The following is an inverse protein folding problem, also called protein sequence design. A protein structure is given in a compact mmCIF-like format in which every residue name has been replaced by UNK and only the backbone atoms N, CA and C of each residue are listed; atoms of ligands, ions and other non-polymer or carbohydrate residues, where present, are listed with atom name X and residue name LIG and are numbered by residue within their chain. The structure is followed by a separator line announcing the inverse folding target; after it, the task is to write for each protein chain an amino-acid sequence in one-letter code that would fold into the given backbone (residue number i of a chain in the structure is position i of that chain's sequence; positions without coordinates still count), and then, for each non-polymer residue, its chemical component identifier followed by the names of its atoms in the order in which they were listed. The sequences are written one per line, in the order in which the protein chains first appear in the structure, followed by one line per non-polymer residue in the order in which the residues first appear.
data_IF_878073463342
#
_entry.id   IF_878073463342
#
_cell.length_a   1.000
_cell.length_b   1.000
_cell.length_c   1.000
_cell.angle_alpha   90.00
_cell.angle_beta   90.00
_cell.angle_gamma   90.00
#
_symmetry.space_group_name_H-M   'P 1'
#
loop_
_entity.id
_entity.type
_entity.pdbx_description
1 polymer ?
#
# COMPACT_ATOMS: atom_id res chain seq x y z
N UNK A 1 -26.09 -16.38 -8.17
CA UNK A 1 -25.96 -16.37 -7.12
C UNK A 1 -24.12 -16.61 -7.00
N UNK A 2 -23.30 -15.94 -7.50
CA UNK A 2 -22.02 -16.03 -7.86
C UNK A 2 -21.53 -15.00 -6.44
N UNK A 3 -21.42 -15.68 -4.94
CA UNK A 3 -20.44 -15.36 -4.00
C UNK A 3 -19.60 -16.14 -4.11
N UNK A 4 -18.48 -15.39 -4.80
CA UNK A 4 -16.95 -15.72 -4.21
C UNK A 4 -16.47 -15.38 -3.23
N UNK A 5 -15.67 -16.11 -2.48
CA UNK A 5 -15.58 -15.32 -1.29
C UNK A 5 -15.47 -13.77 -1.06
N UNK A 6 -15.88 -13.12 -0.02
CA UNK A 6 -16.08 -11.84 0.00
C UNK A 6 -15.12 -11.26 0.46
N UNK A 7 -13.67 -10.53 -0.32
CA UNK A 7 -12.28 -10.12 0.37
C UNK A 7 -11.69 -10.33 1.73
N UNK A 8 -11.51 -11.55 1.89
CA UNK A 8 -10.82 -11.24 3.55
C UNK A 8 -9.04 -11.61 3.34
N UNK A 9 -9.40 -11.83 1.84
CA UNK A 9 -7.27 -11.67 1.19
C UNK A 9 -6.91 -10.73 0.11
N UNK A 10 -7.71 -9.56 0.07
CA UNK A 10 -7.65 -8.43 -0.53
C UNK A 10 -6.28 -7.62 -0.35
N UNK A 11 -5.43 -7.56 -0.75
CA UNK A 11 -3.58 -6.66 -0.68
C UNK A 11 -4.13 -5.34 -1.09
N UNK A 12 -3.70 -4.32 -0.91
CA UNK A 12 -3.37 -3.27 -1.03
C UNK A 12 -2.18 -2.98 -1.50
N UNK A 13 -1.18 -2.52 -2.91
CA UNK A 13 -0.79 -2.39 -3.23
C UNK A 13 0.11 -0.75 -2.97
N UNK A 14 1.13 -0.30 -2.80
CA UNK A 14 1.26 1.22 -2.98
C UNK A 14 2.37 1.48 -3.59
N UNK A 15 2.91 1.69 -4.77
CA UNK A 15 4.06 1.99 -5.02
C UNK A 15 4.13 3.51 -5.03
N UNK A 16 5.36 3.87 -5.42
CA UNK A 16 5.71 4.86 -5.19
C UNK A 16 5.86 6.46 -6.60
N UNK A 17 5.27 7.04 -6.55
CA UNK A 17 5.00 7.97 -7.48
C UNK A 17 6.06 8.97 -7.81
N UNK A 18 7.11 8.92 -6.90
CA UNK A 18 8.27 9.94 -7.45
C UNK A 18 9.06 9.14 -8.29
N UNK A 19 9.86 9.90 -9.36
CA UNK A 19 10.82 9.32 -10.48
C UNK A 19 11.92 9.21 -9.51
N UNK A 20 12.34 9.17 -8.34
CA UNK A 20 13.52 8.78 -7.77
C UNK A 20 13.76 7.31 -7.54
N UNK A 21 14.20 6.47 -8.56
CA UNK A 21 14.33 5.23 -8.43
C UNK A 21 15.20 4.25 -7.99
N UNK A 22 15.86 5.49 -7.88
CA UNK A 22 17.24 4.58 -6.79
C UNK A 22 17.22 4.62 -5.59
N UNK A 23 16.84 5.32 -5.00
CA UNK A 23 16.17 5.63 -3.52
C UNK A 23 14.50 5.03 -3.28
N UNK A 24 13.90 4.54 -4.07
CA UNK A 24 12.62 4.07 -4.07
C UNK A 24 12.26 2.69 -3.04
N UNK A 25 13.62 2.06 -2.83
CA UNK A 25 13.63 0.55 -1.79
C UNK A 25 13.87 1.12 -0.47
N UNK A 26 14.51 2.48 -0.51
CA UNK A 26 14.62 2.78 0.83
C UNK A 26 13.80 3.61 1.52
N UNK A 27 13.01 4.44 0.85
CA UNK A 27 11.38 4.63 1.05
C UNK A 27 10.96 3.87 1.08
N UNK A 28 10.63 2.42 0.75
CA UNK A 28 9.59 1.38 0.82
C UNK A 28 9.82 0.60 1.91
N UNK A 29 11.48 0.54 2.66
CA UNK A 29 11.31 -0.07 4.04
C UNK A 29 11.66 0.69 4.94
N UNK A 30 11.22 2.01 5.10
CA UNK A 30 10.97 3.07 5.67
C UNK A 30 9.21 3.21 6.10
N UNK A 31 8.86 3.06 4.82
CA UNK A 31 7.41 2.72 5.13
C UNK A 31 6.84 1.45 5.40
N UNK A 32 7.52 0.56 5.29
CA UNK A 32 7.30 -0.61 5.76
C UNK A 32 7.72 -0.43 7.49
N UNK A 33 8.84 -0.36 7.88
CA UNK A 33 9.04 -0.28 9.31
C UNK A 33 7.75 1.00 10.15
N UNK A 34 7.56 1.64 9.41
CA UNK A 34 6.17 2.80 10.06
C UNK A 34 4.72 1.91 10.05
N UNK A 35 4.81 1.12 9.33
CA UNK A 35 3.50 0.27 9.38
C UNK A 35 3.88 -0.85 10.13
N UNK A 36 5.41 -1.76 10.55
CA UNK A 36 5.44 -2.42 11.08
C UNK A 36 5.36 -2.07 13.14
N UNK A 37 5.43 -0.71 13.10
CA UNK A 37 5.54 0.07 14.34
C UNK A 37 3.78 0.44 14.91
N UNK A 38 3.01 0.24 14.29
CA UNK A 38 1.85 0.16 14.37
C UNK A 38 1.09 -1.64 14.24
N UNK A 39 2.21 -2.66 14.22
CA UNK A 39 1.86 -4.02 13.92
C UNK A 39 0.70 -4.22 12.96
N UNK A 40 0.37 -3.21 11.73
CA UNK A 40 0.28 -3.65 10.46
C UNK A 40 1.06 -4.46 9.40
N UNK A 41 0.60 -5.56 9.21
CA UNK A 41 1.51 -6.41 8.72
C UNK A 41 1.80 -5.73 7.17
N UNK A 42 3.36 -5.84 6.77
CA UNK A 42 3.29 -5.36 5.33
C UNK A 42 4.56 -6.22 4.54
N UNK A 43 4.48 -6.37 3.21
CA UNK A 43 5.56 -6.51 2.45
C UNK A 43 5.90 -6.06 1.49
N UNK A 44 7.40 -5.80 1.34
CA UNK A 44 8.03 -4.97 0.51
C UNK A 44 8.45 -6.09 -0.79
N UNK A 45 8.06 -6.12 -1.40
CA UNK A 45 8.51 -7.07 -3.34
C UNK A 45 8.48 -5.96 -4.35
N UNK A 46 9.94 -6.86 -5.01
CA UNK A 46 9.64 -5.93 -6.56
C UNK A 46 8.69 -5.79 -7.31
N UNK A 47 8.25 -5.57 -8.25
CA UNK A 47 7.21 -5.17 -9.25
C UNK A 47 8.09 -4.81 -10.16
N UNK A 48 8.16 -5.24 -11.37
CA UNK A 48 8.55 -4.53 -13.02
C UNK A 48 9.56 -4.35 -12.39
N UNK A 49 10.64 -4.20 -11.58
CA UNK A 49 11.44 -3.87 -11.34
C UNK A 49 12.18 -2.59 -10.21
N UNK A 50 10.83 -2.51 -9.78
CA UNK A 50 10.86 -1.25 -8.73
C UNK A 50 10.07 -1.82 -7.54
N UNK A 51 10.30 -1.02 -6.24
CA UNK A 51 9.43 -1.68 -5.38
C UNK A 51 8.23 -1.30 -4.74
N UNK A 52 7.35 -2.81 -5.03
CA UNK A 52 5.88 -2.06 -3.92
C UNK A 52 5.71 -2.67 -2.71
N UNK A 53 4.85 -2.10 -1.95
CA UNK A 53 4.32 -2.59 -0.79
C UNK A 53 3.04 -3.03 -0.32
N UNK A 54 3.05 -4.33 0.22
CA UNK A 54 1.76 -5.06 0.12
C UNK A 54 0.94 -4.88 1.86
N UNK A 55 0.03 -4.58 1.44
CA UNK A 55 -0.87 -4.27 2.81
C UNK A 55 -2.12 -5.07 3.09
N UNK A 56 -2.32 -5.34 3.88
CA UNK A 56 -4.02 -5.42 3.87
C UNK A 56 -5.23 -5.02 3.95
N UNK A 57 -6.24 -5.01 2.92
CA UNK A 57 -7.26 -4.35 3.03
C UNK A 57 -7.78 -3.47 3.88
N UNK A 58 -7.78 -4.47 4.87
CA UNK A 58 -8.44 -4.44 6.01
C UNK A 58 -7.89 -3.49 7.08
N UNK A 59 -6.29 -3.33 6.94
CA UNK A 59 -5.35 -2.13 7.28
C UNK A 59 -4.93 -0.73 6.79
N UNK A 60 -5.67 -0.67 5.16
CA UNK A 60 -5.42 -0.05 4.87
C UNK A 60 -5.72 1.15 5.31
N UNK A 61 -6.56 1.36 5.73
CA UNK A 61 -7.05 2.84 6.65
C UNK A 61 -6.02 3.43 7.87
N UNK A 62 -5.82 1.85 8.56
CA UNK A 62 -4.72 2.51 9.32
C UNK A 62 -3.25 2.53 8.91
N UNK A 63 -2.88 2.04 7.79
CA UNK A 63 -1.73 2.38 6.92
C UNK A 63 -1.74 3.72 6.43
N UNK A 64 -2.62 4.13 5.57
CA UNK A 64 -2.71 5.37 4.87
C UNK A 64 -2.62 6.35 5.74
N UNK A 65 -3.64 5.91 7.00
CA UNK A 65 -3.43 7.54 8.53
C UNK A 65 -1.64 7.35 8.82
N UNK A 66 -1.30 6.01 8.77
CA UNK A 66 0.40 6.46 9.31
C UNK A 66 1.06 6.68 8.46
N UNK A 67 1.30 6.20 6.89
CA UNK A 67 1.92 6.89 5.93
C UNK A 67 1.56 8.46 5.54
N UNK A 68 0.08 8.90 5.39
CA UNK A 68 0.14 10.41 6.19
C UNK A 68 0.89 10.87 6.77
N UNK A 69 0.64 10.33 8.23
CA UNK A 69 1.00 11.21 9.75
C UNK A 69 2.73 10.92 9.33
N UNK A 70 3.72 10.27 8.95
CA UNK A 70 4.71 10.10 8.38
C UNK A 70 5.06 11.05 7.30
N UNK A 71 4.42 12.13 6.40
CA UNK A 71 4.57 12.63 5.58
C UNK A 71 4.35 12.39 3.79
N UNK A 72 4.02 11.20 3.70
CA UNK A 72 3.62 10.50 2.61
C UNK A 72 2.88 10.75 1.93
N UNK A 73 2.28 11.14 0.79
CA UNK A 73 1.07 11.95 -0.16
C UNK A 73 0.97 10.29 -0.90
N UNK A 74 0.06 9.89 -0.04
CA UNK A 74 -0.61 8.78 -0.94
C UNK A 74 -1.90 9.45 -1.81
N UNK A 75 -1.29 8.77 -3.10
CA UNK A 75 -2.80 9.03 -4.05
C UNK A 75 -3.57 7.96 -3.86
N UNK A 76 -5.14 9.04 -3.40
CA UNK A 76 -6.06 8.22 -3.61
C UNK A 76 -6.31 7.36 -4.26
N UNK A 77 -7.17 5.86 -3.71
CA UNK A 77 -7.28 4.73 -4.94
C UNK A 77 -8.30 5.56 -5.40
N UNK A 78 -8.35 5.50 -6.49
CA UNK A 78 -9.07 5.50 -7.82
C UNK A 78 -10.41 4.60 -7.48
N UNK A 79 -11.24 5.06 -6.40
CA UNK A 79 -12.09 3.81 -6.42
C UNK A 79 -13.26 4.38 -7.74
N UNK A 80 -12.87 2.82 -8.18
CA UNK A 80 -13.45 2.80 -9.84
C UNK A 80 -15.51 2.52 -9.44
N UNK A 81 -15.35 3.12 -8.35
CA UNK A 81 -17.17 3.29 -8.20
C UNK A 81 -17.40 4.22 -9.81
N UNK A 82 -17.14 3.90 -10.87
CA UNK A 82 -18.00 4.29 -12.28
C UNK A 82 -18.85 3.88 -12.58
N UNK A 83 -19.98 4.44 -11.25
CA UNK A 83 -21.66 4.30 -12.24
C UNK A 83 -21.77 4.74 -13.21
N UNK A 84 -21.09 4.28 -14.29
CA UNK A 84 -21.84 4.47 -15.85
C UNK A 84 -22.21 2.57 -16.41
#
# INVERSE_FOLDING_TARGET
PQNGPCGDNSLVALKLLSPDGDNAWSVMYKLSQALSDIEVPCSVLECEGEPCLFVNRQDEFAATCRLKNFGVAIAEPFSNYNPF
#
